data_IF_111404621484
#
_entry.id   IF_111404621484
#
_cell.length_a   1.000
_cell.length_b   1.000
_cell.length_c   1.000
_cell.angle_alpha   90.00
_cell.angle_beta   90.00
_cell.angle_gamma   90.00
#
_symmetry.space_group_name_H-M   'P 1'
#
loop_
_entity.id
_entity.type
_entity.pdbx_description
1 polymer ?
#
# COMPACT_ATOMS: atom_id res chain seq x y z
N UNK A 1 20.53 -0.99 -2.66
CA UNK A 1 18.94 -1.69 -2.49
C UNK A 1 18.10 -0.80 -3.78
N UNK A 2 17.64 -1.57 -4.61
CA UNK A 2 16.57 -0.46 -5.55
C UNK A 2 14.92 -1.51 -5.08
N UNK A 3 14.13 -0.40 -4.63
CA UNK A 3 12.98 -0.91 -4.45
C UNK A 3 12.33 -0.30 -5.07
N UNK A 4 10.74 -1.25 -5.67
CA UNK A 4 9.47 -0.66 -6.57
C UNK A 4 8.46 -0.52 -5.23
N UNK A 5 7.67 0.35 -5.35
CA UNK A 5 6.91 0.77 -4.76
C UNK A 5 5.96 1.07 -5.65
N UNK A 6 4.72 0.16 -5.29
CA UNK A 6 3.07 0.10 -6.08
C UNK A 6 2.02 0.20 -4.93
N UNK A 7 1.00 1.34 -5.58
CA UNK A 7 -0.26 1.20 -4.56
C UNK A 7 -1.58 1.68 -5.00
N UNK A 8 -2.56 1.51 -4.54
CA UNK A 8 -3.90 2.13 -5.12
C UNK A 8 -3.91 1.65 -6.68
N UNK A 9 -3.64 0.16 -6.40
CA UNK A 9 -3.88 -0.81 -7.59
C UNK A 9 -5.44 -0.62 -8.38
N UNK A 10 -6.29 -0.93 -7.20
CA UNK A 10 -7.53 -0.92 -7.16
C UNK A 10 -8.69 -2.23 -7.78
N UNK A 11 -7.66 -3.03 -8.01
CA UNK A 11 -8.14 -5.09 -8.13
C UNK A 11 -7.43 -4.74 -10.01
N UNK A 12 -6.72 -3.84 -10.31
CA UNK A 12 -6.43 -3.55 -11.83
C UNK A 12 -4.96 -4.51 -12.30
N UNK A 13 -5.25 -5.93 -12.46
CA UNK A 13 -4.53 -6.86 -12.76
C UNK A 13 -3.52 -6.32 -13.72
N UNK A 14 -4.09 -5.81 -14.92
CA UNK A 14 -3.86 -5.55 -16.24
C UNK A 14 -3.01 -4.45 -16.17
N UNK A 15 -3.07 -3.32 -15.11
CA UNK A 15 -1.75 -2.10 -15.02
C UNK A 15 -1.10 -2.49 -14.25
N UNK A 16 -0.85 -3.43 -13.44
CA UNK A 16 -0.32 -4.24 -12.32
C UNK A 16 0.86 -5.34 -13.27
N UNK A 17 0.39 -5.69 -13.70
CA UNK A 17 0.94 -6.64 -14.85
C UNK A 17 1.71 -5.65 -15.82
N UNK A 18 1.52 -5.05 -16.42
CA UNK A 18 2.34 -4.10 -17.23
C UNK A 18 3.34 -3.38 -16.56
N UNK A 19 3.30 -2.85 -15.43
CA UNK A 19 4.07 -1.92 -14.39
C UNK A 19 5.28 -3.22 -14.21
N UNK A 20 5.23 -4.53 -13.73
CA UNK A 20 5.72 -5.49 -13.38
C UNK A 20 6.95 -6.17 -14.27
N UNK A 21 6.14 -6.03 -16.04
CA UNK A 21 6.75 -6.05 -17.09
C UNK A 21 7.87 -5.18 -17.55
N UNK A 22 7.73 -3.72 -16.87
CA UNK A 22 8.60 -2.75 -17.19
C UNK A 22 9.55 -2.47 -16.42
N UNK A 23 9.38 -2.85 -15.07
CA UNK A 23 10.41 -2.89 -14.02
C UNK A 23 11.92 -3.38 -14.24
N UNK A 24 12.53 -2.37 -13.92
CA UNK A 24 14.20 -3.07 -14.38
C UNK A 24 14.49 -3.94 -12.85
N UNK A 25 15.10 -5.15 -12.86
CA UNK A 25 15.66 -5.80 -11.45
C UNK A 25 15.71 -5.23 -10.40
N UNK A 26 14.63 -5.19 -9.31
CA UNK A 26 14.87 -4.83 -7.96
C UNK A 26 14.76 -5.65 -7.31
N UNK A 27 15.46 -5.34 -5.72
CA UNK A 27 15.82 -5.89 -4.55
C UNK A 27 14.83 -6.13 -3.60
N UNK A 28 13.37 -5.43 -4.11
CA UNK A 28 12.06 -5.75 -3.47
C UNK A 28 11.03 -5.15 -3.72
N UNK A 29 9.84 -5.45 -3.70
CA UNK A 29 8.71 -5.12 -4.34
C UNK A 29 7.82 -4.08 -2.68
N UNK A 30 7.26 -3.23 -2.56
CA UNK A 30 6.71 -2.72 -1.95
C UNK A 30 4.85 -2.57 -2.21
N UNK A 31 3.69 -3.12 -1.61
CA UNK A 31 2.77 -2.76 -1.92
C UNK A 31 2.37 -1.41 -0.57
N UNK A 32 1.59 -0.37 -1.27
CA UNK A 32 1.19 0.56 -0.10
C UNK A 32 -0.20 0.76 0.42
N UNK A 33 -1.00 -0.42 0.12
CA UNK A 33 -2.30 -0.52 0.29
C UNK A 33 -3.13 -0.19 -0.89
N UNK A 34 -4.20 -0.87 -0.78
CA UNK A 34 -5.85 -0.68 -1.63
C UNK A 34 -4.85 -1.33 -3.40
N UNK A 35 -4.16 -2.16 -2.51
CA UNK A 35 -4.31 -3.82 -3.99
C UNK A 35 -5.51 -3.79 -4.55
N UNK A 36 -6.81 -3.90 -3.63
CA UNK A 36 -8.26 -4.29 -3.81
C UNK A 36 -9.14 -3.06 -4.03
N UNK A 37 -10.21 -3.09 -3.94
CA UNK A 37 -11.15 -2.28 -4.00
C UNK A 37 -12.32 -2.58 -2.94
N UNK A 38 -13.16 -1.96 -1.82
CA UNK A 38 -13.58 -2.22 -1.23
C UNK A 38 -14.81 -3.67 -1.66
N UNK A 39 -15.43 -3.40 -2.84
CA UNK A 39 -16.38 -4.20 -3.66
C UNK A 39 -15.82 -4.89 -4.51
N UNK A 40 -14.87 -5.06 -5.16
CA UNK A 40 -13.91 -5.91 -5.98
C UNK A 40 -12.58 -6.41 -5.92
N UNK A 41 -12.47 -7.92 -5.17
CA UNK A 41 -11.56 -8.55 -5.12
C UNK A 41 -11.21 -9.08 -6.52
N UNK A 42 -9.80 -9.13 -6.63
CA UNK A 42 -9.74 -9.56 -8.14
C UNK A 42 -8.25 -10.25 -7.66
N UNK A 43 -8.29 -12.11 -7.64
CA UNK A 43 -7.43 -13.10 -7.54
C UNK A 43 -6.00 -12.55 -8.45
N UNK A 44 -6.12 -12.42 -9.55
CA UNK A 44 -4.87 -11.77 -10.27
C UNK A 44 -3.75 -10.93 -9.87
N UNK A 45 -4.91 -10.35 -8.95
CA UNK A 45 -3.69 -8.93 -8.49
C UNK A 45 -2.65 -9.31 -7.59
N UNK A 46 -3.60 -10.13 -6.62
CA UNK A 46 -3.04 -10.98 -5.33
C UNK A 46 -1.63 -11.40 -6.00
N UNK A 47 -2.41 -12.55 -6.69
CA UNK A 47 -1.02 -13.53 -7.53
C UNK A 47 0.23 -12.72 -8.01
N UNK A 48 -0.02 -11.33 -8.71
CA UNK A 48 0.75 -10.54 -9.26
C UNK A 48 2.08 -10.53 -8.02
N UNK A 49 1.01 -9.92 -7.15
CA UNK A 49 2.26 -9.38 -5.95
C UNK A 49 2.75 -10.45 -5.25
N UNK A 50 1.97 -11.77 -5.00
CA UNK A 50 2.66 -12.80 -4.39
C UNK A 50 3.82 -13.40 -5.36
N UNK A 51 4.19 -13.35 -6.23
CA UNK A 51 4.71 -14.42 -7.47
C UNK A 51 6.39 -12.56 -7.56
N UNK A 52 5.81 -11.83 -7.33
CA UNK A 52 6.85 -10.88 -6.92
C UNK A 52 7.44 -10.58 -5.48
N UNK A 53 6.78 -11.17 -4.07
CA UNK A 53 7.26 -11.61 -3.17
C UNK A 53 7.11 -10.10 -2.83
N UNK A 54 5.81 -9.26 -2.93
CA UNK A 54 5.41 -8.32 -2.71
C UNK A 54 5.29 -7.84 -0.57
N UNK A 55 5.88 -7.01 -1.03
CA UNK A 55 5.37 -6.67 1.39
C UNK A 55 4.21 -5.54 1.15
N UNK A 56 3.05 -6.21 1.49
CA UNK A 56 1.97 -5.23 1.52
C UNK A 56 1.64 -4.68 2.87
N UNK A 57 1.05 -3.48 2.97
CA UNK A 57 0.27 -2.76 4.11
C UNK A 57 -1.16 -2.97 3.21
N UNK A 58 -2.07 -2.81 4.77
CA UNK A 58 -3.82 -2.62 4.36
C UNK A 58 -3.60 -1.18 3.84
N UNK A 59 -4.53 -0.89 3.20
CA UNK A 59 -5.39 0.44 2.41
C UNK A 59 -6.64 0.99 3.13
N UNK A 60 -7.13 1.66 2.73
CA UNK A 60 -8.62 1.71 3.84
C UNK A 60 -9.91 0.84 2.92
N UNK A 61 -9.24 0.28 1.66
CA UNK A 61 -10.18 -0.49 0.62
C UNK A 61 -10.02 -1.77 1.10
N UNK A 62 -8.83 -2.69 1.99
CA UNK A 62 -8.89 -3.62 2.64
C UNK A 62 -9.35 -3.68 4.39
N UNK A 63 -9.04 -2.68 4.28
CA UNK A 63 -10.07 -2.07 5.47
C UNK A 63 -11.69 -2.23 5.85
N UNK A 64 -12.13 -1.77 4.61
CA UNK A 64 -13.69 -1.89 4.22
C UNK A 64 -13.64 -3.78 4.16
N UNK A 65 -12.87 -4.08 2.73
CA UNK A 65 -13.26 -5.21 2.56
C UNK A 65 -13.64 -6.61 4.04
N UNK A 66 -12.30 -6.48 4.52
CA UNK A 66 -11.79 -7.58 5.60
C UNK A 66 -12.37 -7.16 6.69
N UNK A 67 -12.96 -5.86 7.36
CA UNK A 67 -13.47 -5.58 8.53
C UNK A 67 -15.19 -5.78 8.69
N UNK A 68 -16.13 -5.23 9.29
CA UNK A 68 -16.98 -5.68 9.29
C UNK A 68 -17.81 -4.90 8.26
N UNK A 69 -17.51 -3.67 7.62
CA UNK A 69 -18.73 -2.59 6.70
C UNK A 69 -19.37 -3.69 6.16
N UNK A 70 -18.56 -4.61 5.49
CA UNK A 70 -19.15 -5.63 4.49
C UNK A 70 -19.28 -6.97 4.47
N UNK A 71 -19.61 -7.56 4.99
CA UNK A 71 -19.62 -8.74 5.86
C UNK A 71 -20.07 -9.65 4.39
N UNK A 72 -21.58 -9.26 3.52
CA UNK A 72 -21.93 -10.01 2.46
C UNK A 72 -21.12 -10.26 1.57
N UNK A 73 -20.11 -9.29 0.92
CA UNK A 73 -19.23 -9.16 0.15
C UNK A 73 -18.08 -10.45 0.38
N UNK A 74 -17.32 -9.98 1.72
CA UNK A 74 -16.40 -11.14 1.78
C UNK A 74 -16.58 -12.09 2.09
N UNK A 75 -17.95 -12.80 2.75
CA UNK A 75 -18.65 -13.88 2.46
C UNK A 75 -18.52 -14.51 0.88
N UNK A 76 -18.97 -13.92 0.27
CA UNK A 76 -18.88 -14.09 -1.14
C UNK A 76 -17.33 -14.65 -1.54
N UNK A 77 -16.66 -13.62 -1.57
CA UNK A 77 -14.90 -13.54 -1.80
C UNK A 77 -14.83 -14.91 -1.44
N UNK A 78 -15.17 -15.22 0.08
CA UNK A 78 -14.70 -16.79 0.66
C UNK A 78 -15.15 -18.04 0.49
N UNK A 79 -16.23 -17.55 -0.21
CA UNK A 79 -16.96 -18.61 -1.20
C UNK A 79 -16.04 -18.87 -2.45
N UNK A 80 -15.40 -18.41 -3.34
CA UNK A 80 -15.00 -17.79 -4.36
C UNK A 80 -13.89 -18.15 -4.40
N UNK A 81 -13.12 -17.42 -3.90
CA UNK A 81 -11.59 -17.56 -3.51
C UNK A 81 -10.57 -18.76 -2.83
N UNK A 82 -9.57 -18.82 -3.13
CA UNK A 82 -8.88 -20.02 -1.60
C UNK A 82 -8.67 -18.85 -0.97
N UNK A 83 -8.64 -19.26 0.22
CA UNK A 83 -7.88 -18.80 1.39
C UNK A 83 -6.96 -17.53 1.62
N UNK A 84 -5.88 -18.12 1.24
CA UNK A 84 -4.58 -18.01 0.80
C UNK A 84 -4.10 -16.53 0.17
N UNK A 85 -5.17 -16.02 -0.98
CA UNK A 85 -5.54 -15.44 -1.77
C UNK A 85 -5.57 -14.06 -0.70
N UNK A 86 -6.80 -14.03 -0.23
CA UNK A 86 -7.84 -13.53 0.84
C UNK A 86 -6.48 -13.52 2.32
N UNK A 87 -6.15 -13.89 2.78
CA UNK A 87 -5.23 -13.72 3.93
C UNK A 87 -3.97 -13.16 3.74
N UNK A 88 -3.28 -13.14 2.43
CA UNK A 88 -2.47 -12.35 1.94
C UNK A 88 -2.67 -10.83 2.46
N UNK A 89 -3.53 -10.56 1.79
CA UNK A 89 -4.42 -9.04 2.33
C UNK A 89 -4.64 -9.09 3.69
N UNK A 90 -5.49 -9.68 3.96
CA UNK A 90 -6.42 -9.82 5.53
C UNK A 90 -5.55 -9.61 6.59
N UNK A 91 -3.92 -10.84 6.34
CA UNK A 91 -3.23 -10.47 7.72
C UNK A 91 -1.99 -9.07 7.26
N UNK A 92 -2.37 -8.79 6.20
CA UNK A 92 -1.29 -7.60 6.24
C UNK A 92 -1.05 -6.68 7.47
N UNK A 93 -0.22 -5.97 7.37
CA UNK A 93 0.00 -5.01 8.63
C UNK A 93 -0.65 -3.44 7.95
N UNK A 94 -1.02 -2.82 8.96
CA UNK A 94 -1.62 -1.19 8.59
C UNK A 94 -0.46 -0.50 8.50
N UNK A 95 0.88 -0.74 8.83
CA UNK A 95 1.91 0.35 8.35
C UNK A 95 3.37 -0.72 8.59
N UNK A 96 4.26 -0.13 7.62
CA UNK A 96 5.49 -1.19 8.08
C UNK A 96 6.94 -0.33 8.40
N UNK A 97 7.62 -0.58 9.15
CA UNK A 97 8.99 0.30 9.60
C UNK A 97 9.81 -0.63 9.24
N UNK A 98 10.86 -0.01 8.65
CA UNK A 98 12.16 -0.74 8.00
C UNK A 98 13.53 0.01 7.71
N UNK A 99 14.32 -0.56 7.87
CA UNK A 99 15.94 0.18 7.93
C UNK A 99 16.15 -0.31 6.05
N UNK A 100 17.18 0.39 5.54
CA UNK A 100 17.42 0.33 4.21
C UNK A 100 18.88 1.32 3.57
N UNK A 101 19.78 0.77 3.94
CA UNK A 101 20.96 1.59 3.46
C UNK A 101 21.23 2.91 4.73
N UNK A 102 20.46 2.56 5.79
CA UNK A 102 20.88 2.90 6.88
C UNK A 102 20.28 4.55 7.15
N UNK A 103 19.05 3.77 6.27
CA UNK A 103 17.73 5.31 6.39
C UNK A 103 16.39 4.50 7.05
N UNK A 104 16.14 5.17 7.74
CA UNK A 104 14.90 4.27 8.24
C UNK A 104 13.21 4.88 7.21
N UNK A 105 12.17 4.10 7.30
CA UNK A 105 11.46 4.15 6.40
C UNK A 105 10.24 4.28 7.16
N UNK A 106 9.15 4.73 6.82
CA UNK A 106 7.66 4.23 7.32
C UNK A 106 7.31 4.25 5.68
N UNK A 107 6.52 2.83 5.70
CA UNK A 107 5.81 2.87 4.53
C UNK A 107 4.03 2.93 5.39
N UNK A 108 3.09 3.22 4.83
CA UNK A 108 1.49 3.56 5.56
C UNK A 108 0.80 4.52 4.65
N UNK A 109 -0.38 3.86 4.66
CA UNK A 109 -1.48 4.18 3.13
C UNK A 109 -1.94 5.41 3.15
N UNK A 110 -2.28 6.16 3.97
CA UNK A 110 -2.91 7.64 3.87
C UNK A 110 -2.33 8.21 4.76
N UNK A 111 -2.02 8.30 6.39
CA UNK A 111 -1.23 9.44 6.85
C UNK A 111 -0.88 8.80 8.39
N UNK A 112 0.34 9.13 8.43
CA UNK A 112 0.59 8.44 10.07
C UNK A 112 0.26 8.96 11.23
N UNK A 113 -0.64 9.66 11.06
CA UNK A 113 -1.92 9.85 12.23
C UNK A 113 -3.72 9.15 12.23
N UNK A 114 -3.36 8.82 10.58
CA UNK A 114 -4.96 8.06 10.23
C UNK A 114 -4.14 7.27 9.72
N UNK A 115 -4.50 6.03 9.53
CA UNK A 115 -3.64 5.08 8.51
C UNK A 115 -4.76 4.96 7.13
N UNK A 116 -5.98 5.10 7.70
CA UNK A 116 -7.12 5.21 6.52
C UNK A 116 -7.84 5.90 5.76
N UNK A 117 -7.14 7.18 6.64
CA UNK A 117 -8.13 8.72 6.23
C UNK A 117 -7.05 9.65 5.89
N UNK A 118 -7.41 10.64 5.45
CA UNK A 118 -7.00 12.26 5.29
C UNK A 118 -6.39 12.04 4.19
N UNK A 119 -5.84 13.34 3.96
CA UNK A 119 -4.76 13.52 2.49
C UNK A 119 -3.71 13.92 2.81
N UNK A 120 -2.39 13.71 2.39
CA UNK A 120 -0.81 14.94 2.18
C UNK A 120 -0.82 14.14 0.82
N UNK A 121 -1.60 15.77 0.22
CA UNK A 121 -1.12 15.87 -1.66
C UNK A 121 -0.24 16.88 -1.62
N UNK A 122 0.73 17.37 -2.44
CA UNK A 122 1.52 18.03 -2.76
C UNK A 122 0.95 19.42 -1.98
N UNK A 123 2.25 20.47 -1.92
CA UNK A 123 1.90 21.23 -1.19
C UNK A 123 0.97 21.68 0.22
N UNK A 124 0.68 20.22 1.00
CA UNK A 124 -0.63 20.21 1.77
C UNK A 124 0.19 21.08 3.31
N UNK A 125 -0.82 21.40 3.84
CA UNK A 125 -0.31 22.16 5.17
C UNK A 125 -0.05 21.40 6.13
N UNK A 126 -0.21 19.79 5.65
CA UNK A 126 0.22 19.10 7.12
C UNK A 126 1.28 18.06 6.52
N UNK A 127 2.24 18.45 5.35
CA UNK A 127 3.52 18.46 5.18
C UNK A 127 4.32 18.92 6.64
N UNK A 128 4.22 19.71 6.95
CA UNK A 128 5.00 20.75 8.09
C UNK A 128 5.00 19.51 9.64
N UNK A 129 3.92 18.64 9.51
CA UNK A 129 3.92 17.53 10.71
C UNK A 129 4.71 16.25 10.59
N UNK A 130 5.12 16.11 9.35
CA UNK A 130 6.16 15.37 9.26
C UNK A 130 7.17 14.85 9.98
N UNK A 131 7.42 16.26 10.03
CA UNK A 131 9.11 16.99 10.06
C UNK A 131 9.29 16.16 11.87
N UNK A 132 8.97 15.57 12.56
CA UNK A 132 8.92 15.62 13.77
C UNK A 132 8.62 13.59 14.13
N UNK A 133 8.66 12.98 12.62
CA UNK A 133 8.74 11.78 12.69
C UNK A 133 9.84 11.32 12.79
N UNK A 134 10.08 10.02 13.54
CA UNK A 134 11.93 9.50 13.80
C UNK A 134 12.08 8.66 12.40
N UNK A 135 11.65 9.06 11.00
CA UNK A 135 12.03 8.42 9.99
C UNK A 135 12.95 9.58 8.74
N UNK A 136 13.60 8.75 7.77
CA UNK A 136 13.99 9.76 7.35
C UNK A 136 13.35 9.72 5.66
N UNK A 137 12.44 8.64 5.18
CA UNK A 137 11.50 8.30 4.38
C UNK A 137 10.34 8.43 4.87
N UNK A 138 9.28 8.43 4.34
CA UNK A 138 7.65 8.30 4.64
C UNK A 138 7.06 8.05 3.45
N UNK A 139 6.72 6.45 3.29
CA UNK A 139 5.95 6.41 1.52
C UNK A 139 4.28 6.53 2.10
N UNK A 140 3.75 7.03 1.20
CA UNK A 140 2.25 7.32 1.51
C UNK A 140 1.53 6.38 0.01
N UNK A 141 0.29 6.29 -0.01
CA UNK A 141 -0.34 5.88 -1.37
C UNK A 141 -1.79 6.83 -0.96
N UNK A 142 -2.96 6.26 -1.53
CA UNK A 142 -4.58 6.78 -1.06
C UNK A 142 -4.75 8.25 -2.13
N UNK A 143 -3.58 9.51 -1.88
CA UNK A 143 -4.05 10.53 -2.70
C UNK A 143 -4.18 10.61 -4.31
N UNK A 144 -3.65 9.47 -5.18
CA UNK A 144 -3.77 8.61 -6.50
C UNK A 144 -2.61 9.80 -7.29
N UNK A 145 -2.23 10.61 -6.69
CA UNK A 145 -1.07 11.70 -6.79
C UNK A 145 0.63 11.48 -6.59
N UNK A 146 1.00 11.53 -7.63
CA UNK A 146 2.19 11.17 -7.41
C UNK A 146 3.33 12.15 -6.90
N UNK A 147 4.12 12.64 -5.70
CA UNK A 147 4.87 13.29 -5.26
C UNK A 147 5.80 12.54 -5.05
N UNK A 148 6.88 13.58 -4.73
CA UNK A 148 8.16 13.77 -4.16
C UNK A 148 8.08 15.13 -3.13
N UNK A 149 8.36 14.87 -1.99
CA UNK A 149 7.78 16.48 -1.10
C UNK A 149 9.61 16.10 0.07
N UNK A 150 9.62 17.33 0.76
CA UNK A 150 10.64 17.32 1.72
C UNK A 150 9.94 18.03 3.01
N UNK A 151 10.05 17.19 4.09
CA UNK A 151 9.18 17.98 5.21
C UNK A 151 10.89 17.75 6.26
N UNK A 152 11.49 19.17 6.35
CA UNK A 152 12.35 18.92 7.16
C UNK A 152 13.87 17.78 6.60
N UNK A 153 14.10 16.76 7.22
CA UNK A 153 14.58 16.00 6.83
C UNK A 153 14.04 15.25 6.25
N UNK A 154 12.55 15.03 6.85
CA UNK A 154 11.92 13.55 5.87
C UNK A 154 11.44 13.75 4.59
N UNK A 155 12.01 13.40 3.75
CA UNK A 155 11.39 12.76 2.34
C UNK A 155 9.98 11.94 2.29
N UNK A 156 8.80 12.88 1.65
CA UNK A 156 7.54 11.76 1.16
C UNK A 156 7.55 11.29 0.34
#
# INVERSE_FOLDING_TARGET
>A
MKIALVSDIHADARALKRVFDDLPSVDRVLCAGDAVSEFQFCPETVDLLRAADARCIQGNHEHVLFGRQNPGYLERCRAEYAPELLDMLATAPTSLEFESAGARVLMIHATPWSPFSGYINPGSPQLPRLRSLPFDFVILGHTHRPMIETAGAVTV
#
